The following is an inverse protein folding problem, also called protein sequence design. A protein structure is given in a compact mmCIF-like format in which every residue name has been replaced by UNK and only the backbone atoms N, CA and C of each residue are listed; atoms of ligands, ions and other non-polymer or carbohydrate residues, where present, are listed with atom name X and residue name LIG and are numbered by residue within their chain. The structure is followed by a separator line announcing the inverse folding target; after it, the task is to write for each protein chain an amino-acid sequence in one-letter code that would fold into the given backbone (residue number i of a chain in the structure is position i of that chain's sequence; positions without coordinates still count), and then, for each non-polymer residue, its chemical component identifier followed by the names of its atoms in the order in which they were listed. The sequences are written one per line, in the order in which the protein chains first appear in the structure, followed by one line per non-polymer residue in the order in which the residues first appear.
data_IF_679719687095
#
_entry.id   IF_679719687095
#
_cell.length_a   1.000
_cell.length_b   1.000
_cell.length_c   1.000
_cell.angle_alpha   90.00
_cell.angle_beta   90.00
_cell.angle_gamma   90.00
#
_symmetry.space_group_name_H-M   'P 1'
#
loop_
_entity.id
_entity.type
_entity.pdbx_description
1 polymer ?
#
# COMPACT_ATOMS: atom_id res chain seq x y z
N UNK A 1 17.88 32.90 -40.38
CA UNK A 1 18.41 32.96 -38.50
C UNK A 1 16.93 32.30 -38.42
N UNK A 2 17.21 30.73 -37.67
CA UNK A 2 16.24 30.03 -36.72
C UNK A 2 15.68 30.80 -35.67
N UNK A 3 14.43 30.94 -35.41
CA UNK A 3 13.82 32.00 -34.72
C UNK A 3 13.84 31.48 -32.92
N UNK A 4 13.94 31.77 -32.00
CA UNK A 4 14.28 31.96 -31.31
C UNK A 4 13.23 30.44 -30.25
N UNK A 5 11.86 30.55 -30.95
CA UNK A 5 10.77 29.72 -30.98
C UNK A 5 11.01 28.30 -31.63
N UNK A 6 11.53 28.29 -32.50
CA UNK A 6 12.24 27.06 -33.11
C UNK A 6 13.08 26.39 -32.14
N UNK A 7 14.32 27.19 -31.51
CA UNK A 7 15.13 26.40 -31.00
C UNK A 7 14.72 25.80 -29.41
N UNK A 8 13.66 26.52 -28.68
CA UNK A 8 12.93 26.37 -27.96
C UNK A 8 12.39 24.66 -28.03
N UNK A 9 11.51 25.13 -29.24
CA UNK A 9 10.96 23.70 -29.73
C UNK A 9 11.64 22.73 -29.86
N UNK A 10 12.55 22.92 -30.79
CA UNK A 10 13.96 21.45 -31.23
C UNK A 10 14.10 21.08 -29.94
N UNK A 11 14.52 22.05 -28.58
CA UNK A 11 15.31 21.86 -27.27
C UNK A 11 14.10 20.58 -26.67
N UNK A 12 12.54 21.31 -26.33
CA UNK A 12 12.01 20.33 -25.86
C UNK A 12 11.62 19.00 -26.58
N UNK A 13 12.00 19.24 -27.83
CA UNK A 13 11.53 17.64 -28.90
C UNK A 13 12.84 16.44 -28.10
N UNK A 14 14.04 17.16 -28.19
CA UNK A 14 15.16 16.56 -27.75
C UNK A 14 15.03 16.15 -26.02
N UNK A 15 15.08 17.14 -25.49
CA UNK A 15 14.26 16.67 -23.83
C UNK A 15 13.21 15.32 -23.84
N UNK A 16 12.37 16.03 -24.75
CA UNK A 16 11.25 14.81 -24.31
C UNK A 16 11.66 13.16 -24.86
N UNK A 17 12.60 13.33 -26.09
CA UNK A 17 13.33 12.13 -26.60
C UNK A 17 13.94 11.60 -25.66
N UNK A 18 14.77 11.98 -25.08
CA UNK A 18 15.90 11.84 -23.78
C UNK A 18 15.27 10.98 -22.89
N UNK A 19 14.21 11.55 -22.12
CA UNK A 19 13.08 10.92 -21.33
C UNK A 19 12.65 9.70 -21.38
N UNK A 20 12.45 9.35 -22.58
CA UNK A 20 11.36 8.37 -23.49
C UNK A 20 12.97 7.21 -23.31
N UNK A 21 13.66 7.54 -23.51
CA UNK A 21 14.68 6.63 -23.66
C UNK A 21 15.27 5.97 -22.09
N UNK A 22 15.11 6.79 -21.26
CA UNK A 22 15.32 6.57 -20.11
C UNK A 22 14.50 6.13 -19.31
N UNK A 23 12.89 6.59 -19.88
CA UNK A 23 11.75 5.76 -18.96
C UNK A 23 11.75 4.05 -19.98
N UNK A 24 12.41 4.19 -20.84
CA UNK A 24 12.99 2.43 -21.02
C UNK A 24 13.37 1.65 -20.34
N UNK A 25 14.75 2.62 -20.01
CA UNK A 25 15.65 1.63 -19.04
C UNK A 25 15.62 1.89 -17.69
N UNK A 26 14.79 2.18 -17.18
CA UNK A 26 14.31 2.86 -15.81
C UNK A 26 13.70 1.25 -14.86
N UNK A 27 13.29 0.24 -15.34
CA UNK A 27 13.66 -1.38 -14.37
C UNK A 27 14.78 -1.63 -14.26
N UNK A 28 16.04 -0.78 -14.90
CA UNK A 28 17.58 -1.17 -14.82
C UNK A 28 17.81 -0.92 -13.33
N UNK A 29 17.63 0.46 -13.01
CA UNK A 29 17.50 1.03 -11.96
C UNK A 29 17.21 0.58 -10.70
N UNK A 30 15.86 0.20 -10.62
CA UNK A 30 15.15 -0.67 -9.67
C UNK A 30 15.69 -1.96 -9.51
N UNK A 31 16.33 -2.98 -10.82
CA UNK A 31 16.64 -3.91 -10.48
C UNK A 31 18.17 -3.87 -9.31
N UNK A 32 19.23 -2.87 -10.25
CA UNK A 32 20.01 -3.18 -9.43
C UNK A 32 20.00 -2.57 -7.61
N UNK A 33 19.04 -1.72 -7.30
CA UNK A 33 18.43 -1.33 -6.34
C UNK A 33 18.15 -2.15 -5.42
N UNK A 34 17.18 -3.09 -5.85
CA UNK A 34 16.79 -4.32 -5.43
C UNK A 34 18.05 -5.23 -5.11
N UNK A 35 18.55 -5.34 -6.09
CA UNK A 35 20.53 -6.13 -5.65
C UNK A 35 20.87 -5.75 -4.63
N UNK A 36 21.33 -4.55 -4.66
CA UNK A 36 21.88 -3.91 -3.70
C UNK A 36 21.44 -3.86 -2.08
N UNK A 37 20.09 -3.80 -2.27
CA UNK A 37 19.71 -3.91 -0.89
C UNK A 37 19.79 -5.18 -0.36
N UNK A 38 19.45 -6.36 -1.33
CA UNK A 38 19.82 -7.85 -0.54
C UNK A 38 21.20 -8.23 0.05
N UNK A 39 22.36 -7.45 -0.65
CA UNK A 39 23.46 -7.29 -0.35
C UNK A 39 23.84 -6.40 0.97
N UNK A 40 23.17 -5.71 1.49
CA UNK A 40 22.67 -5.12 2.68
C UNK A 40 23.88 -3.55 1.97
N UNK A 41 23.56 -3.30 1.18
CA UNK A 41 24.29 -2.16 0.55
C UNK A 41 23.03 -0.97 0.61
N UNK A 42 22.72 -0.51 1.67
CA UNK A 42 21.73 0.08 1.62
C UNK A 42 21.73 2.03 1.06
N UNK A 43 23.17 2.19 1.46
CA UNK A 43 22.70 3.67 0.57
C UNK A 43 22.61 3.73 -0.70
N UNK A 44 23.55 3.18 -1.66
CA UNK A 44 23.84 2.65 -3.06
C UNK A 44 22.48 2.13 -3.70
N UNK A 45 21.40 1.10 -2.77
CA UNK A 45 20.44 0.74 -3.22
C UNK A 45 19.37 2.06 -3.15
N UNK A 46 19.44 2.99 -2.29
CA UNK A 46 18.49 4.21 -2.30
C UNK A 46 19.05 4.82 -3.60
N UNK A 47 19.90 5.69 -3.73
CA UNK A 47 20.09 5.97 -4.64
C UNK A 47 19.88 5.61 -6.05
N UNK A 48 20.00 4.23 -6.32
CA UNK A 48 19.47 3.74 -7.41
C UNK A 48 17.08 3.63 -7.27
N UNK A 49 16.96 3.26 -5.55
CA UNK A 49 15.10 3.97 -6.03
C UNK A 49 15.32 5.23 -6.53
N UNK A 50 15.76 5.97 -6.01
CA UNK A 50 16.07 7.57 -6.23
C UNK A 50 15.89 7.80 -7.71
N UNK A 51 17.21 7.36 -8.16
CA UNK A 51 16.91 7.33 -9.94
C UNK A 51 15.77 6.74 -10.55
N UNK A 52 15.09 5.32 -10.19
CA UNK A 52 14.14 5.14 -10.52
C UNK A 52 13.03 6.13 -10.32
N UNK A 53 12.82 6.45 -9.54
CA UNK A 53 11.43 7.45 -9.04
C UNK A 53 11.70 8.82 -9.83
N UNK A 54 12.98 9.37 -9.65
CA UNK A 54 13.49 10.74 -10.43
C UNK A 54 13.19 10.26 -12.38
N UNK A 55 13.22 9.38 -12.81
CA UNK A 55 12.67 8.87 -14.18
C UNK A 55 11.40 9.12 -14.54
N UNK A 56 10.69 8.51 -13.05
CA UNK A 56 9.07 8.47 -13.46
C UNK A 56 8.51 9.84 -13.43
N UNK A 57 9.34 10.31 -12.43
CA UNK A 57 9.00 11.66 -12.32
C UNK A 57 8.88 13.03 -12.92
N UNK A 58 10.13 12.81 -13.95
CA UNK A 58 10.46 13.33 -15.16
C UNK A 58 9.31 12.76 -16.57
N UNK A 59 9.26 11.75 -16.53
CA UNK A 59 8.17 10.96 -17.56
C UNK A 59 6.99 11.45 -17.37
N UNK A 60 6.30 11.58 -16.39
CA UNK A 60 5.15 11.87 -16.03
C UNK A 60 5.27 13.45 -15.71
N UNK A 61 6.29 14.31 -15.74
CA UNK A 61 6.58 15.98 -15.51
C UNK A 61 5.37 16.11 -14.37
N UNK A 62 5.92 15.52 -12.73
CA UNK A 62 5.57 15.83 -11.86
C UNK A 62 6.80 15.39 -10.90
N UNK A 63 6.67 16.57 -9.72
CA UNK A 63 7.94 16.20 -8.55
C UNK A 63 7.56 14.82 -8.32
N UNK A 64 8.67 14.02 -7.81
CA UNK A 64 8.40 12.70 -6.93
C UNK A 64 7.82 12.40 -6.32
N UNK A 65 7.62 13.77 -5.20
CA UNK A 65 6.94 13.78 -4.14
C UNK A 65 5.33 13.79 -4.16
N UNK A 66 5.07 14.15 -5.26
CA UNK A 66 3.69 14.55 -6.23
C UNK A 66 3.15 13.33 -6.95
N UNK A 67 4.31 12.30 -6.98
CA UNK A 67 3.88 11.25 -7.85
C UNK A 67 2.56 10.05 -7.31
N UNK A 68 1.46 9.73 -7.41
CA UNK A 68 0.57 9.56 -7.21
C UNK A 68 0.07 8.23 -8.15
N UNK A 69 -1.21 7.31 -8.29
CA UNK A 69 -1.71 6.82 -8.98
C UNK A 69 -2.27 7.25 -9.91
N UNK A 70 -2.89 8.23 -10.44
CA UNK A 70 -3.53 9.14 -10.94
C UNK A 70 -2.76 9.57 -12.05
N UNK A 71 -1.45 9.23 -12.23
CA UNK A 71 -0.60 9.59 -13.36
C UNK A 71 -0.48 8.30 -14.16
N UNK A 72 -0.78 7.32 -14.16
CA UNK A 72 -0.97 5.51 -14.72
C UNK A 72 -1.86 5.71 -14.98
N UNK A 73 -1.60 4.73 -15.87
CA UNK A 73 -3.13 4.01 -16.44
C UNK A 73 -3.52 2.22 -15.66
N UNK A 74 -4.18 2.95 -14.89
CA UNK A 74 -4.30 1.85 -13.98
C UNK A 74 -4.40 -0.14 -14.31
N UNK A 75 -4.94 0.03 -15.73
CA UNK A 75 -5.32 -1.07 -16.47
C UNK A 75 -3.80 -1.46 -17.36
N UNK A 76 -3.35 -1.29 -17.14
CA UNK A 76 -1.88 -0.92 -18.40
C UNK A 76 -0.63 -0.98 -17.60
N UNK A 77 -1.02 -0.23 -16.75
CA UNK A 77 0.00 0.02 -15.53
C UNK A 77 0.22 -0.36 -14.45
N UNK A 78 -0.37 -1.43 -13.77
CA UNK A 78 -1.15 -2.40 -12.54
C UNK A 78 0.38 -2.52 -12.04
N UNK A 79 1.40 -3.09 -12.92
CA UNK A 79 2.88 -3.69 -12.19
C UNK A 79 3.94 -2.66 -11.84
N UNK A 80 3.68 -1.05 -12.79
CA UNK A 80 4.58 0.09 -12.59
C UNK A 80 4.06 0.63 -10.85
N UNK A 81 2.78 0.00 -11.00
CA UNK A 81 1.81 0.52 -9.42
C UNK A 81 2.10 -0.10 -7.92
N UNK A 82 2.46 -1.29 -8.50
CA UNK A 82 2.75 -1.92 -7.63
C UNK A 82 4.47 -1.91 -7.52
N UNK A 83 5.62 -2.04 -8.49
CA UNK A 83 6.56 -1.59 -8.20
C UNK A 83 6.86 -0.26 -7.57
N UNK A 84 6.45 0.24 -8.07
CA UNK A 84 6.45 1.97 -7.18
C UNK A 84 6.35 1.69 -5.17
N UNK A 85 5.06 1.21 -5.01
CA UNK A 85 4.56 0.96 -3.79
C UNK A 85 5.74 0.19 -3.20
N UNK A 86 6.39 -0.93 -3.95
CA UNK A 86 7.92 -1.69 -3.23
C UNK A 86 8.99 -1.12 -3.50
N UNK A 87 9.35 0.30 -4.05
CA UNK A 87 10.04 1.16 -3.61
C UNK A 87 10.31 1.99 -2.59
N UNK A 88 9.05 2.54 -2.72
CA UNK A 88 8.83 3.57 -1.24
C UNK A 88 8.65 2.53 0.16
N UNK A 89 8.01 1.36 -0.04
CA UNK A 89 8.34 0.26 1.23
C UNK A 89 9.85 -0.05 1.81
N UNK A 90 10.55 -0.18 0.22
CA UNK A 90 11.79 -0.57 0.97
C UNK A 90 12.86 0.83 1.80
N UNK A 91 12.56 1.50 0.75
CA UNK A 91 13.06 3.27 1.64
C UNK A 91 12.55 3.02 2.57
N UNK A 92 11.42 3.32 2.79
CA UNK A 92 10.67 3.52 4.13
C UNK A 92 11.94 2.47 6.02
N UNK A 93 11.85 1.39 4.96
CA UNK A 93 12.95 0.56 6.14
C UNK A 93 13.89 1.15 5.99
N UNK A 94 14.80 1.29 4.96
CA UNK A 94 16.47 2.13 5.00
C UNK A 94 16.27 3.52 6.17
N UNK A 95 15.69 4.08 5.40
CA UNK A 95 15.10 5.08 6.59
C UNK A 95 15.07 5.49 8.06
N UNK A 96 14.50 4.56 7.94
CA UNK A 96 14.08 3.54 9.47
C UNK A 96 14.87 3.33 10.41
N UNK A 97 16.70 2.94 9.90
CA UNK A 97 17.44 2.48 10.71
C UNK A 97 18.08 3.82 10.84
N UNK A 98 17.81 5.06 10.49
CA UNK A 98 18.58 6.00 11.55
C UNK A 98 17.28 7.16 11.82
N UNK A 99 17.19 7.20 13.44
CA UNK A 99 16.32 8.35 13.82
C UNK A 99 16.21 9.66 13.45
N UNK A 100 17.85 10.03 12.72
CA UNK A 100 17.28 11.34 12.17
C UNK A 100 16.91 11.65 10.66
N UNK A 101 16.46 10.16 10.33
CA UNK A 101 15.75 9.93 8.53
C UNK A 101 14.37 9.88 9.06
N UNK A 102 14.23 9.32 10.04
CA UNK A 102 12.53 9.59 10.78
C UNK A 102 11.73 10.09 9.83
N UNK A 103 11.93 11.34 9.39
CA UNK A 103 11.14 12.12 8.53
C UNK A 103 10.94 11.33 7.56
N UNK A 104 11.57 11.00 6.71
CA UNK A 104 11.78 10.56 5.37
C UNK A 104 11.11 9.27 5.12
N UNK A 105 11.18 8.64 6.32
CA UNK A 105 11.00 6.98 6.32
C UNK A 105 9.30 7.22 6.44
N UNK A 106 8.84 8.43 7.51
CA UNK A 106 7.57 8.46 6.97
C UNK A 106 6.81 9.52 5.88
N UNK A 107 7.66 10.08 5.05
CA UNK A 107 7.17 10.39 4.28
C UNK A 107 7.22 9.40 3.14
N UNK A 108 8.04 8.16 2.80
CA UNK A 108 7.65 6.79 1.76
C UNK A 108 7.06 6.11 2.10
N UNK A 109 6.85 6.10 3.35
CA UNK A 109 5.24 5.72 4.08
C UNK A 109 4.00 5.91 3.59
N UNK A 110 3.75 7.23 3.64
CA UNK A 110 2.57 7.70 3.20
C UNK A 110 2.74 7.77 1.95
N UNK A 111 3.54 7.50 0.67
CA UNK A 111 3.66 7.56 -0.43
C UNK A 111 3.28 6.21 -1.06
N UNK A 112 4.20 4.56 0.10
CA UNK A 112 3.14 3.69 -0.01
C UNK A 112 2.12 3.21 0.09
N UNK A 113 1.53 4.57 1.07
CA UNK A 113 0.15 4.14 1.20
C UNK A 113 -0.67 4.25 0.01
N UNK A 114 -0.12 5.57 -0.36
CA UNK A 114 -1.40 5.88 -1.59
C UNK A 114 -1.09 5.32 -2.78
N UNK A 115 0.49 4.34 -2.95
CA UNK A 115 0.39 2.97 -4.00
C UNK A 115 -0.50 1.97 -3.78
N UNK A 116 -0.92 1.46 -2.56
CA UNK A 116 -1.07 0.62 -1.70
C UNK A 116 -2.75 0.36 -1.98
N UNK A 117 -3.14 1.52 -1.01
CA UNK A 117 -4.84 1.52 -1.55
C UNK A 117 -5.44 1.49 -2.66
N UNK A 118 -7.02 1.02 -3.02
CA UNK A 118 -7.34 0.59 -3.66
C UNK A 118 -7.02 -0.22 -4.93
N UNK A 119 -5.84 -0.81 -4.84
CA UNK A 119 -4.97 -1.85 -5.75
C UNK A 119 -5.17 -3.40 -5.25
N UNK A 120 -5.14 -4.29 -6.03
CA UNK A 120 -5.20 -5.72 -6.20
C UNK A 120 -4.19 -5.64 -4.91
N UNK A 121 -3.28 -5.67 -5.13
CA UNK A 121 -2.08 -6.17 -3.98
C UNK A 121 -2.11 -5.84 -2.34
N UNK A 122 -3.17 -4.60 -1.91
CA UNK A 122 -3.13 -3.73 -0.91
C UNK A 122 -2.93 -4.81 0.19
N UNK A 123 -3.24 -5.83 0.48
CA UNK A 123 -3.58 -7.14 1.23
C UNK A 123 -2.16 -7.96 1.12
N UNK A 124 -1.54 -8.11 0.42
CA UNK A 124 -0.01 -8.57 0.27
C UNK A 124 0.74 -7.59 1.32
N UNK A 125 0.69 -6.24 0.30
CA UNK A 125 1.61 -4.93 1.19
C UNK A 125 0.96 -4.69 2.61
N UNK A 126 -0.14 -4.98 2.93
CA UNK A 126 -0.80 -4.85 4.45
C UNK A 126 0.06 -5.82 5.45
N UNK A 127 0.02 -7.49 4.75
CA UNK A 127 1.11 -8.20 5.28
C UNK A 127 2.43 -7.84 5.55
N UNK A 128 3.13 -8.01 4.29
CA UNK A 128 4.30 -7.32 4.33
C UNK A 128 4.84 -6.41 5.58
N UNK A 129 4.01 -5.55 5.75
CA UNK A 129 3.72 -4.44 6.55
C UNK A 129 3.86 -5.01 7.93
N UNK A 130 2.25 -5.47 8.36
CA UNK A 130 2.16 -6.76 9.50
C UNK A 130 3.58 -6.81 9.72
N UNK A 131 3.97 -8.19 9.11
CA UNK A 131 5.36 -8.83 9.37
C UNK A 131 6.87 -7.99 9.71
N UNK A 132 6.37 -6.49 9.38
CA UNK A 132 7.84 -5.90 9.75
C UNK A 132 7.41 -5.22 11.20
N UNK A 133 6.44 -4.80 10.75
CA UNK A 133 6.13 -4.18 12.58
C UNK A 133 6.23 -5.54 13.68
N UNK A 134 6.44 -6.43 13.62
CA UNK A 134 6.78 -7.57 14.40
C UNK A 134 7.96 -8.30 14.20
N UNK A 135 9.03 -7.48 13.40
CA UNK A 135 10.05 -7.98 13.73
C UNK A 135 10.89 -7.26 14.37
N UNK A 136 11.94 -7.21 14.67
CA UNK A 136 13.09 -6.75 15.57
C UNK A 136 13.94 -5.30 15.06
N UNK A 137 13.65 -5.24 13.59
CA UNK A 137 14.12 -4.41 12.61
C UNK A 137 13.09 -3.19 12.19
N UNK A 138 12.11 -3.10 13.13
CA UNK A 138 11.00 -1.73 12.88
C UNK A 138 11.29 -0.75 14.63
N UNK A 139 12.27 0.39 14.01
CA UNK A 139 12.53 1.07 15.23
C UNK A 139 11.40 2.10 15.31
N UNK A 140 10.73 2.51 14.43
CA UNK A 140 9.59 3.49 14.57
C UNK A 140 8.27 3.01 14.23
N UNK A 141 7.98 2.41 15.35
CA UNK A 141 7.00 1.31 15.82
C UNK A 141 5.80 2.04 15.28
N UNK A 142 5.16 3.13 15.94
CA UNK A 142 4.34 3.99 16.17
C UNK A 142 3.45 4.26 14.41
N UNK A 143 4.35 5.06 14.00
CA UNK A 143 4.44 5.13 12.53
C UNK A 143 4.07 4.43 11.68
N UNK A 144 4.75 2.94 11.46
CA UNK A 144 4.74 1.98 10.77
C UNK A 144 3.07 1.42 11.37
N UNK A 145 2.81 1.14 12.52
CA UNK A 145 1.48 0.89 12.79
C UNK A 145 0.74 1.89 12.25
N UNK A 146 0.76 2.99 12.58
CA UNK A 146 -0.54 4.11 11.89
C UNK A 146 -0.53 3.61 10.75
N UNK A 147 -0.21 3.65 9.63
CA UNK A 147 0.28 3.45 8.73
C UNK A 147 -0.66 1.75 7.84
N UNK A 148 -0.12 0.86 9.17
CA UNK A 148 -1.28 -0.46 9.11
C UNK A 148 -2.36 -0.17 9.25
N UNK A 149 -2.84 0.34 10.02
CA UNK A 149 -4.14 0.72 10.17
C UNK A 149 -5.00 1.39 9.07
N UNK A 150 -4.66 2.31 8.34
CA UNK A 150 -4.91 3.41 7.61
C UNK A 150 -5.27 2.63 6.38
N UNK A 151 -3.98 1.38 6.33
CA UNK A 151 -4.27 0.69 4.63
C UNK A 151 -4.87 -0.12 5.12
N UNK A 152 -5.79 -0.81 6.40
CA UNK A 152 -6.79 -1.73 6.59
C UNK A 152 -7.81 -1.22 6.53
N UNK A 153 -8.21 0.36 7.10
CA UNK A 153 -9.47 1.36 7.06
C UNK A 153 -10.19 1.61 5.71
N UNK A 154 -8.72 2.09 4.83
CA UNK A 154 -8.84 2.51 3.60
C UNK A 154 -9.01 1.37 2.51
N UNK A 155 -8.54 0.13 2.68
CA UNK A 155 -9.12 -0.65 1.76
C UNK A 155 -10.54 -1.64 1.82
N UNK A 156 -10.72 -1.14 3.33
CA UNK A 156 -11.69 -1.82 3.47
C UNK A 156 -11.54 -3.50 4.20
N UNK A 157 -10.55 -3.79 4.91
CA UNK A 157 -10.30 -4.77 5.53
C UNK A 157 -11.44 -5.09 6.64
N UNK A 158 -12.15 -6.18 6.54
CA UNK A 158 -12.93 -6.77 7.43
C UNK A 158 -12.65 -6.77 8.47
N UNK A 159 -12.14 -6.07 9.90
CA UNK A 159 -11.44 -6.03 10.85
C UNK A 159 -11.46 -7.63 11.61
N UNK A 160 -12.63 -7.77 12.08
CA UNK A 160 -12.99 -8.90 13.01
C UNK A 160 -12.86 -9.95 12.31
N UNK A 161 -13.27 -10.00 11.11
CA UNK A 161 -12.81 -11.41 10.24
C UNK A 161 -11.43 -11.86 10.41
N UNK A 162 -10.76 -10.66 9.75
CA UNK A 162 -9.36 -10.93 9.49
C UNK A 162 -8.70 -11.41 10.93
N UNK A 163 -9.13 -10.67 11.90
CA UNK A 163 -8.67 -11.11 13.39
C UNK A 163 -8.86 -12.88 13.67
N UNK A 164 -10.44 -13.11 12.94
CA UNK A 164 -11.00 -14.56 13.72
C UNK A 164 -10.41 -15.40 12.50
N UNK A 165 -10.44 -14.93 11.57
CA UNK A 165 -9.95 -16.45 10.25
C UNK A 165 -8.83 -16.02 9.53
N UNK A 166 -7.83 -14.89 9.58
CA UNK A 166 -6.74 -14.19 8.40
C UNK A 166 -7.60 -13.68 7.17
N UNK A 167 -6.86 -12.96 6.98
CA UNK A 167 -6.92 -11.70 5.31
C UNK A 167 -7.36 -12.61 4.42
N UNK A 168 -6.89 -13.40 4.32
CA UNK A 168 -7.01 -14.48 3.43
C UNK A 168 -8.28 -15.48 3.10
N UNK A 169 -8.88 -15.81 4.50
CA UNK A 169 -9.67 -16.98 4.15
C UNK A 169 -11.08 -16.45 3.44
N UNK A 170 -11.58 -17.80 2.98
CA UNK A 170 -12.69 -17.74 2.17
C UNK A 170 -13.66 -16.76 2.75
N UNK A 171 -13.99 -17.28 4.12
CA UNK A 171 -15.35 -16.37 4.56
C UNK A 171 -14.84 -14.85 4.96
N UNK A 172 -13.80 -14.56 5.25
CA UNK A 172 -13.02 -13.26 5.29
C UNK A 172 -13.39 -12.46 3.97
N UNK A 173 -13.57 -13.14 2.57
CA UNK A 173 -13.44 -12.81 1.09
C UNK A 173 -14.70 -12.78 0.90
N UNK A 174 -15.70 -13.50 1.36
CA UNK A 174 -17.27 -13.33 1.63
C UNK A 174 -17.89 -12.46 2.13
N UNK A 175 -17.40 -12.04 3.27
CA UNK A 175 -18.10 -11.05 3.91
C UNK A 175 -17.69 -10.13 3.62
N UNK A 176 -16.36 -9.58 2.70
CA UNK A 176 -15.78 -8.26 2.17
C UNK A 176 -17.15 -8.14 1.05
N UNK A 177 -17.44 -9.48 0.40
CA UNK A 177 -18.28 -8.96 -1.10
C UNK A 177 -19.93 -8.85 -0.20
N UNK A 178 -20.18 -9.33 0.69
CA UNK A 178 -21.28 -9.55 1.65
C UNK A 178 -21.74 -7.43 2.03
N UNK A 179 -20.34 -7.21 2.36
CA UNK A 179 -20.21 -5.65 2.48
C UNK A 179 -20.82 -4.41 1.86
N UNK A 180 -20.40 -5.16 0.32
CA UNK A 180 -20.35 -4.25 -1.03
C UNK A 180 -22.08 -4.21 -1.44
N UNK A 181 -23.02 -5.43 -0.88
CA UNK A 181 -24.34 -5.80 -0.90
C UNK A 181 -24.97 -4.45 0.25
N UNK A 182 -24.27 -4.95 1.20
CA UNK A 182 -24.62 -3.91 2.54
C UNK A 182 -24.66 -2.67 2.17
N UNK A 183 -23.94 -1.96 1.63
CA UNK A 183 -23.51 -0.80 1.36
C UNK A 183 -25.02 0.24 0.37
N UNK A 184 -25.41 -0.82 -0.22
CA UNK A 184 -26.30 -0.61 -1.23
C UNK A 184 -27.28 -0.17 -0.70
N UNK A 185 -27.52 -0.41 0.93
CA UNK A 185 -28.57 -0.12 1.30
C UNK A 185 -28.39 0.96 2.24
N UNK A 186 -29.34 2.23 2.57
CA UNK A 186 -28.33 3.56 3.04
C UNK A 186 -28.39 2.83 5.03
N UNK A 187 -29.73 1.70 5.14
CA UNK A 187 -29.11 1.03 6.86
C UNK A 187 -28.20 0.04 6.55
N UNK A 188 -27.89 -0.65 5.98
CA UNK A 188 -26.62 -1.13 5.66
C UNK A 188 -25.34 -0.26 5.72
N UNK A 189 -25.58 0.96 5.36
CA UNK A 189 -23.90 1.68 4.63
C UNK A 189 -24.07 2.14 6.81
N UNK A 190 -24.91 2.93 7.13
CA UNK A 190 -24.87 2.82 8.85
C UNK A 190 -24.28 2.16 9.46
N UNK A 191 -24.59 0.48 9.71
CA UNK A 191 -24.04 -0.52 9.78
C UNK A 191 -23.01 -0.72 9.87
N UNK A 192 -22.24 -0.43 8.34
CA UNK A 192 -20.88 -0.58 8.26
C UNK A 192 -19.60 0.14 9.04
N UNK A 193 -20.31 1.45 9.00
CA UNK A 193 -19.65 2.75 9.18
C UNK A 193 -19.60 2.53 10.86
N UNK A 194 -20.63 2.12 11.48
CA UNK A 194 -20.15 1.89 12.52
C UNK A 194 -19.23 0.47 12.97
N UNK A 195 -19.66 -0.48 12.19
CA UNK A 195 -18.47 -1.19 12.60
C UNK A 195 -17.49 -1.48 12.27
N UNK A 196 -16.86 -0.02 10.90
CA UNK A 196 -15.61 0.42 10.89
C UNK A 196 -15.14 1.38 12.01
N UNK A 197 -15.68 2.03 12.97
CA UNK A 197 -15.66 2.68 14.09
C UNK A 197 -15.66 1.69 14.97
N UNK A 198 -16.01 1.13 15.21
CA UNK A 198 -16.21 0.60 16.77
C UNK A 198 -15.23 -1.09 16.86
N UNK A 199 -14.94 -2.09 15.77
CA UNK A 199 -14.51 -2.86 15.32
C UNK A 199 -12.49 -3.10 15.41
N UNK A 200 -11.91 -1.80 14.90
CA UNK A 200 -10.39 -1.67 15.28
C UNK A 200 -10.04 -1.25 16.81
N UNK A 201 -10.93 -0.93 17.38
CA UNK A 201 -10.88 -0.98 18.92
C UNK A 201 -10.89 -1.78 19.39
N UNK A 202 -12.14 -2.81 19.59
CA UNK A 202 -12.24 -4.39 20.46
C UNK A 202 -11.32 -5.27 19.43
N UNK A 203 -10.63 -5.10 18.52
CA UNK A 203 -9.52 -5.96 17.53
C UNK A 203 -8.96 -5.50 18.23
N UNK A 204 -8.06 -4.62 18.81
CA UNK A 204 -6.58 -4.19 19.33
C UNK A 204 -6.61 -4.35 20.81
N UNK A 205 -7.83 -4.66 21.22
CA UNK A 205 -8.11 -4.76 23.02
C UNK A 205 -8.24 -6.46 22.72
N UNK A 206 -8.70 -6.92 22.15
CA UNK A 206 -8.44 -8.67 21.32
C UNK A 206 -7.34 -9.42 21.64
N UNK A 207 -6.03 -8.42 20.87
CA UNK A 207 -4.95 -8.47 20.42
C UNK A 207 -3.75 -8.41 21.73
N UNK A 208 -4.20 -6.96 22.97
CA UNK A 208 -3.35 -7.04 24.01
C UNK A 208 -3.73 -8.21 25.21
N UNK A 209 -5.11 -8.67 25.01
CA UNK A 209 -5.57 -9.56 26.40
C UNK A 209 -5.42 -10.65 25.13
N UNK A 210 -5.37 -11.98 24.97
CA UNK A 210 -5.34 -13.07 24.73
C UNK A 210 -6.20 -13.60 25.21
N UNK A 211 -6.79 -14.03 26.35
CA UNK A 211 -7.93 -14.34 27.14
C UNK A 211 -9.21 -14.07 26.42
N UNK A 212 -9.49 -13.20 26.76
CA UNK A 212 -10.75 -12.00 25.65
C UNK A 212 -10.54 -12.64 24.39
N UNK A 213 -9.11 -12.28 23.89
CA UNK A 213 -9.65 -12.42 22.14
C UNK A 213 -9.72 -14.05 22.10
N UNK A 214 -9.51 -15.14 22.56
CA UNK A 214 -9.72 -16.25 22.70
C UNK A 214 -11.52 -16.72 22.62
N UNK A 215 -12.17 -16.52 23.91
CA UNK A 215 -13.50 -15.89 23.43
C UNK A 215 -14.19 -15.54 22.73
N UNK A 216 -13.91 -14.39 22.52
CA UNK A 216 -13.96 -13.19 21.42
C UNK A 216 -14.12 -14.06 20.19
N UNK A 217 -12.96 -14.78 20.01
CA UNK A 217 -13.29 -15.52 18.63
C UNK A 217 -13.93 -16.80 18.80
N UNK A 218 -14.27 -17.52 19.92
CA UNK A 218 -14.98 -18.51 19.82
C UNK A 218 -16.26 -18.24 19.48
N UNK A 219 -16.73 -16.85 20.14
CA UNK A 219 -18.17 -16.40 20.27
C UNK A 219 -18.51 -16.27 18.47
N UNK A 220 -17.47 -15.26 18.42
CA UNK A 220 -17.64 -14.52 16.86
C UNK A 220 -17.25 -15.26 15.78
N UNK A 221 -16.25 -16.60 15.68
CA UNK A 221 -16.10 -16.74 14.32
C UNK A 221 -17.19 -18.30 13.87
N UNK A 222 -18.52 -18.72 14.53
CA UNK A 222 -19.63 -19.21 14.14
C UNK A 222 -20.70 -18.37 13.51
N UNK A 223 -20.95 -17.53 14.37
CA UNK A 223 -21.83 -16.14 13.40
C UNK A 223 -21.35 -15.45 12.48
N UNK A 224 -19.60 -15.36 11.91
CA UNK A 224 -19.30 -15.30 10.94
C UNK A 224 -19.23 -15.87 9.58
N UNK A 225 -19.13 -17.08 10.04
CA UNK A 225 -19.15 -17.75 8.96
C UNK A 225 -20.73 -18.15 8.19
N UNK A 226 -21.68 -18.45 9.37
CA UNK A 226 -23.26 -17.90 8.91
C UNK A 226 -23.44 -17.06 8.53
N UNK A 227 -23.15 -15.85 8.77
CA UNK A 227 -22.94 -14.65 7.63
C UNK A 227 -22.21 -14.74 6.29
N UNK A 228 -21.49 -15.43 6.40
CA UNK A 228 -20.28 -15.57 4.84
C UNK A 228 -21.31 -16.85 4.27
N UNK A 229 -21.87 -17.72 4.89
CA UNK A 229 -22.65 -18.63 3.89
C UNK A 229 -23.76 -17.77 3.19
N UNK A 230 -24.73 -17.18 4.06
CA UNK A 230 -25.75 -16.20 3.68
C UNK A 230 -25.24 -15.38 2.21
N UNK A 231 -24.16 -15.00 2.34
CA UNK A 231 -23.65 -13.82 1.55
C UNK A 231 -23.26 -14.10 0.39
N UNK A 232 -23.08 -15.77 0.58
CA UNK A 232 -22.88 -15.97 -0.49
C UNK A 232 -24.18 -16.41 -2.30
N UNK A 233 -25.28 -16.42 -1.30
CA UNK A 233 -26.49 -16.21 -1.90
C UNK A 233 -27.33 -15.77 -2.86
N UNK A 234 -27.06 -14.05 -3.15
CA UNK A 234 -26.58 -13.14 -4.30
C UNK A 234 -25.71 -13.41 -5.51
N UNK A 235 -24.61 -14.15 -5.36
CA UNK A 235 -23.59 -14.38 -5.86
C UNK A 235 -23.55 -15.82 -6.88
N UNK A 236 -24.75 -16.93 -6.70
CA UNK A 236 -24.95 -17.72 -7.35
C UNK A 236 -26.16 -18.23 -7.74
#
# INVERSE_FOLDING_TARGET
MVTREEEEARQKRRRRKAIIELYKKRLASLRKGMDLSKKGKLKEALESYIEYLNILSQFHEVPEKSLSPRHFDHKKETTELLLISQVYWDMAKIYDKNPNLYKESVRCLNQFVKFTVGFKYHFVNSEMLRKYIKSKGCNNLEAFKKVYLEIREKSGACYVSSYCFSDFHPVTRDLRRFRMVLKAYPAGQKFVDFYYTVSPIIVSFCQRNPLFGFFFKALTSPILRVCAYFARWPFY
#
